data_IF_267913713576
#
_entry.id   IF_267913713576
#
_cell.length_a   1.000
_cell.length_b   1.000
_cell.length_c   1.000
_cell.angle_alpha   90.00
_cell.angle_beta   90.00
_cell.angle_gamma   90.00
#
_symmetry.space_group_name_H-M   'P 1'
#
loop_
_entity.id
_entity.type
_entity.pdbx_description
1 polymer ?
2 non-polymer ?
3 non-polymer ?
4 water ?
#
# COMPACT_ATOMS: atom_id res chain seq x y z
N UNK A 2 -17.73 -20.94 -7.44
CA UNK A 2 -16.49 -20.57 -8.18
C UNK A 2 -15.87 -19.25 -7.69
N UNK A 3 -14.59 -19.07 -8.00
CA UNK A 3 -13.91 -17.87 -7.57
C UNK A 3 -13.59 -17.10 -8.87
N UNK A 4 -14.24 -15.96 -9.08
CA UNK A 4 -14.11 -15.20 -10.26
C UNK A 4 -13.02 -14.14 -10.07
N UNK A 5 -12.28 -13.83 -11.15
CA UNK A 5 -11.43 -12.62 -11.23
C UNK A 5 -11.75 -11.77 -12.39
N UNK A 6 -12.19 -10.55 -12.12
CA UNK A 6 -12.39 -9.54 -13.12
C UNK A 6 -11.08 -8.85 -13.34
N UNK A 7 -10.63 -8.80 -14.59
CA UNK A 7 -9.25 -8.38 -14.86
C UNK A 7 -9.03 -7.89 -16.27
N UNK A 8 -7.85 -7.32 -16.49
CA UNK A 8 -7.23 -7.20 -17.79
C UNK A 8 -5.77 -7.64 -17.69
N UNK A 9 -5.24 -8.28 -18.74
CA UNK A 9 -3.94 -8.91 -18.54
C UNK A 9 -2.79 -7.91 -18.55
N UNK A 10 -2.95 -6.75 -19.18
CA UNK A 10 -1.84 -5.82 -19.20
C UNK A 10 -1.58 -5.08 -17.84
N UNK A 11 -2.52 -5.22 -16.92
CA UNK A 11 -2.50 -4.48 -15.68
C UNK A 11 -1.54 -5.18 -14.73
N UNK A 12 -0.55 -4.48 -14.19
CA UNK A 12 0.32 -5.08 -13.16
C UNK A 12 -0.42 -5.51 -11.89
N UNK A 13 -1.33 -4.68 -11.40
CA UNK A 13 -2.11 -5.20 -10.25
C UNK A 13 -2.89 -6.50 -10.55
N UNK A 14 -3.47 -6.63 -11.76
CA UNK A 14 -4.12 -7.90 -12.14
C UNK A 14 -3.11 -9.04 -12.18
N UNK A 15 -1.95 -8.80 -12.75
CA UNK A 15 -0.92 -9.86 -12.82
C UNK A 15 -0.42 -10.27 -11.44
N UNK A 16 -0.42 -9.32 -10.50
CA UNK A 16 -0.14 -9.60 -9.08
C UNK A 16 -1.01 -10.76 -8.63
N UNK A 17 -2.29 -10.69 -8.98
CA UNK A 17 -3.20 -11.71 -8.50
C UNK A 17 -3.06 -13.03 -9.27
N UNK A 18 -2.92 -12.91 -10.58
CA UNK A 18 -2.77 -14.10 -11.44
C UNK A 18 -1.54 -14.85 -10.98
N UNK A 19 -0.44 -14.16 -10.69
CA UNK A 19 0.70 -14.84 -10.09
C UNK A 19 0.44 -15.50 -8.76
N UNK A 20 -0.19 -14.78 -7.82
CA UNK A 20 -0.46 -15.35 -6.53
C UNK A 20 -1.34 -16.61 -6.70
N UNK A 21 -2.30 -16.56 -7.60
CA UNK A 21 -3.26 -17.63 -7.76
C UNK A 21 -2.56 -18.93 -8.23
N UNK A 22 -1.67 -18.76 -9.20
CA UNK A 22 -0.81 -19.88 -9.58
C UNK A 22 0.05 -20.42 -8.48
N UNK A 23 0.68 -19.56 -7.64
CA UNK A 23 1.59 -19.97 -6.62
C UNK A 23 0.91 -20.73 -5.50
N UNK A 24 -0.30 -20.30 -5.22
CA UNK A 24 -1.10 -20.90 -4.13
C UNK A 24 -1.81 -22.18 -4.64
N UNK A 25 -2.17 -22.16 -5.91
CA UNK A 25 -2.76 -23.26 -6.60
C UNK A 25 -4.23 -23.13 -6.62
N UNK A 26 -4.72 -21.92 -6.88
CA UNK A 26 -6.14 -21.66 -6.90
C UNK A 26 -6.59 -21.36 -8.32
N UNK A 27 -7.52 -22.16 -8.79
CA UNK A 27 -8.05 -21.92 -10.12
C UNK A 27 -9.01 -20.77 -10.07
N UNK A 28 -8.90 -19.87 -11.03
CA UNK A 28 -9.73 -18.71 -11.06
C UNK A 28 -10.53 -18.75 -12.31
N UNK A 29 -11.80 -18.38 -12.23
CA UNK A 29 -12.58 -18.19 -13.40
C UNK A 29 -12.29 -16.79 -13.82
N UNK A 30 -11.54 -16.66 -14.90
CA UNK A 30 -11.18 -15.33 -15.44
C UNK A 30 -12.27 -14.68 -16.24
N UNK A 31 -12.65 -13.46 -15.83
CA UNK A 31 -13.66 -12.69 -16.49
C UNK A 31 -13.01 -11.44 -17.02
N UNK A 32 -12.63 -11.50 -18.29
CA UNK A 32 -12.01 -10.36 -18.94
C UNK A 32 -12.93 -9.15 -18.92
N UNK A 33 -12.42 -8.03 -18.41
CA UNK A 33 -13.24 -6.87 -18.27
C UNK A 33 -12.75 -5.76 -19.15
N UNK A 34 -13.57 -5.37 -20.13
CA UNK A 34 -13.15 -4.32 -21.07
C UNK A 34 -13.40 -2.93 -20.51
N UNK A 35 -12.29 -2.30 -20.13
CA UNK A 35 -12.32 -1.00 -19.47
C UNK A 35 -12.68 0.08 -20.45
N UNK A 36 -12.15 -0.02 -21.68
CA UNK A 36 -12.38 1.05 -22.67
C UNK A 36 -13.87 1.24 -23.01
N UNK A 37 -14.64 0.17 -23.01
CA UNK A 37 -16.09 0.24 -23.16
C UNK A 37 -16.92 0.30 -21.85
N UNK A 38 -16.27 0.52 -20.70
CA UNK A 38 -17.03 0.82 -19.50
C UNK A 38 -17.62 -0.39 -18.81
N UNK A 39 -17.05 -1.58 -19.06
CA UNK A 39 -17.68 -2.80 -18.48
C UNK A 39 -17.56 -2.84 -16.97
N UNK A 40 -16.59 -2.12 -16.44
CA UNK A 40 -16.41 -1.97 -14.97
C UNK A 40 -17.33 -0.89 -14.36
N UNK A 41 -18.16 -0.31 -15.22
CA UNK A 41 -19.04 0.80 -14.86
C UNK A 41 -20.52 0.42 -14.94
N UNK A 42 -20.81 -0.83 -15.24
CA UNK A 42 -22.19 -1.22 -15.33
C UNK A 42 -22.77 -1.28 -13.93
N UNK A 43 -24.10 -1.19 -13.81
CA UNK A 43 -24.73 -1.29 -12.49
C UNK A 43 -24.29 -2.49 -11.73
N UNK A 44 -24.11 -3.58 -12.47
CA UNK A 44 -23.88 -4.90 -11.90
C UNK A 44 -22.49 -4.90 -11.32
N UNK A 45 -21.59 -4.21 -12.02
CA UNK A 45 -20.17 -4.22 -11.59
C UNK A 45 -20.10 -3.40 -10.30
N UNK A 46 -20.71 -2.24 -10.36
CA UNK A 46 -20.63 -1.28 -9.29
C UNK A 46 -21.24 -1.86 -8.04
N UNK A 47 -22.33 -2.57 -8.20
CA UNK A 47 -22.90 -3.27 -7.09
C UNK A 47 -21.88 -4.17 -6.48
N UNK A 48 -21.00 -4.74 -7.33
CA UNK A 48 -20.06 -5.73 -6.83
C UNK A 48 -18.84 -5.00 -6.16
N UNK A 49 -18.40 -3.95 -6.82
CA UNK A 49 -17.22 -3.17 -6.42
C UNK A 49 -17.43 -1.72 -6.73
N UNK A 50 -17.82 -0.88 -5.71
CA UNK A 50 -18.11 0.54 -6.02
C UNK A 50 -16.97 1.34 -6.55
N UNK A 51 -15.73 0.89 -6.32
CA UNK A 51 -14.64 1.58 -6.93
C UNK A 51 -14.42 1.31 -8.44
N UNK A 52 -15.19 0.43 -9.02
CA UNK A 52 -15.12 0.18 -10.43
C UNK A 52 -13.67 0.04 -10.89
N UNK A 53 -12.97 -0.91 -10.27
CA UNK A 53 -11.60 -1.17 -10.72
C UNK A 53 -11.26 -2.62 -10.74
N UNK A 54 -10.19 -2.97 -11.47
CA UNK A 54 -9.69 -4.37 -11.52
C UNK A 54 -8.26 -4.43 -10.96
N UNK A 55 -7.91 -5.54 -10.35
CA UNK A 55 -8.64 -6.78 -10.19
C UNK A 55 -9.81 -6.68 -9.18
N UNK A 56 -10.92 -7.34 -9.48
CA UNK A 56 -11.93 -7.63 -8.49
C UNK A 56 -12.06 -9.16 -8.33
N UNK A 57 -11.97 -9.66 -7.11
CA UNK A 57 -12.17 -11.05 -6.79
C UNK A 57 -13.59 -11.26 -6.29
N UNK A 58 -14.23 -12.33 -6.78
CA UNK A 58 -15.56 -12.78 -6.25
C UNK A 58 -15.50 -14.24 -5.93
N UNK A 59 -15.26 -14.51 -4.67
CA UNK A 59 -15.05 -15.84 -4.15
C UNK A 59 -16.41 -16.21 -3.53
N UNK A 60 -17.29 -16.78 -4.36
CA UNK A 60 -18.60 -17.18 -3.92
C UNK A 60 -19.29 -16.15 -3.09
N UNK A 61 -19.41 -14.93 -3.62
CA UNK A 61 -20.09 -13.86 -2.96
C UNK A 61 -19.20 -12.94 -2.07
N UNK A 62 -18.02 -13.42 -1.70
CA UNK A 62 -17.06 -12.61 -0.91
C UNK A 62 -16.25 -11.82 -1.93
N UNK A 63 -16.40 -10.51 -1.91
CA UNK A 63 -15.85 -9.63 -2.89
C UNK A 63 -14.63 -8.83 -2.34
N UNK A 64 -13.54 -8.78 -3.11
CA UNK A 64 -12.39 -7.96 -2.75
C UNK A 64 -11.91 -7.18 -3.92
N UNK A 65 -11.41 -5.97 -3.68
CA UNK A 65 -10.55 -5.29 -4.60
C UNK A 65 -9.17 -5.08 -3.82
N UNK A 66 -8.29 -4.37 -4.45
CA UNK A 66 -6.86 -4.25 -4.01
C UNK A 66 -6.07 -5.53 -4.21
N UNK A 67 -5.29 -5.55 -5.30
CA UNK A 67 -4.54 -6.70 -5.69
C UNK A 67 -3.78 -7.36 -4.56
N UNK A 68 -3.11 -6.58 -3.75
CA UNK A 68 -2.23 -7.14 -2.75
C UNK A 68 -2.98 -7.72 -1.57
N UNK A 69 -4.17 -7.23 -1.32
CA UNK A 69 -5.04 -7.83 -0.33
C UNK A 69 -5.60 -9.13 -0.89
N UNK A 70 -5.92 -9.16 -2.19
CA UNK A 70 -6.39 -10.43 -2.82
C UNK A 70 -5.28 -11.46 -2.77
N UNK A 71 -4.03 -11.06 -3.08
CA UNK A 71 -2.95 -12.01 -3.00
C UNK A 71 -2.86 -12.71 -1.64
N UNK A 72 -2.81 -11.93 -0.59
CA UNK A 72 -2.68 -12.47 0.77
C UNK A 72 -3.94 -13.20 1.26
N UNK A 73 -5.08 -12.83 0.74
CA UNK A 73 -6.34 -13.61 0.99
C UNK A 73 -6.28 -15.03 0.40
N UNK A 74 -5.80 -15.15 -0.82
CA UNK A 74 -5.67 -16.48 -1.41
C UNK A 74 -4.74 -17.30 -0.62
N UNK A 75 -3.64 -16.73 -0.13
CA UNK A 75 -2.76 -17.52 0.66
C UNK A 75 -3.42 -17.91 2.01
N UNK A 76 -4.05 -16.94 2.66
CA UNK A 76 -4.61 -17.10 4.00
C UNK A 76 -5.74 -18.14 3.99
N UNK A 77 -6.54 -18.09 2.94
CA UNK A 77 -7.76 -18.90 2.82
C UNK A 77 -7.50 -20.27 2.17
N UNK A 78 -6.55 -20.34 1.25
CA UNK A 78 -6.37 -21.55 0.43
C UNK A 78 -4.98 -22.09 0.38
N UNK A 79 -4.05 -21.39 1.01
CA UNK A 79 -2.66 -21.74 0.98
C UNK A 79 -2.32 -23.06 1.60
N UNK A 80 -1.38 -23.75 0.96
CA UNK A 80 -0.86 -25.02 1.48
C UNK A 80 0.64 -24.92 1.79
N UNK A 81 1.30 -23.85 1.32
CA UNK A 81 2.75 -23.71 1.50
C UNK A 81 3.08 -22.45 2.31
N UNK A 82 3.37 -22.65 3.56
CA UNK A 82 3.63 -21.55 4.48
C UNK A 82 4.79 -20.63 3.99
N UNK A 83 5.73 -21.15 3.24
CA UNK A 83 6.89 -20.40 2.90
C UNK A 83 6.50 -19.28 1.96
N UNK A 84 5.39 -19.41 1.24
CA UNK A 84 4.94 -18.35 0.31
C UNK A 84 4.46 -17.11 1.07
N UNK A 85 3.98 -17.32 2.31
CA UNK A 85 3.46 -16.18 3.09
C UNK A 85 3.42 -16.64 4.53
N UNK A 86 4.59 -16.67 5.17
CA UNK A 86 4.82 -17.31 6.48
C UNK A 86 3.87 -16.82 7.54
N UNK A 87 3.42 -17.73 8.39
CA UNK A 87 2.58 -17.32 9.51
C UNK A 87 3.30 -16.62 10.64
N UNK A 88 4.59 -16.89 10.80
CA UNK A 88 5.43 -16.21 11.84
C UNK A 88 5.33 -14.71 11.68
N UNK A 89 4.98 -14.00 12.76
CA UNK A 89 4.74 -12.57 12.63
C UNK A 89 5.88 -11.74 12.07
N UNK A 90 7.13 -12.05 12.44
CA UNK A 90 8.22 -11.30 11.88
C UNK A 90 8.48 -11.61 10.44
N UNK A 91 8.47 -12.87 10.06
CA UNK A 91 8.64 -13.22 8.63
C UNK A 91 7.49 -12.61 7.84
N UNK A 92 6.30 -12.70 8.40
CA UNK A 92 5.18 -12.17 7.64
C UNK A 92 5.30 -10.65 7.46
N UNK A 93 5.77 -9.99 8.50
CA UNK A 93 5.93 -8.55 8.44
C UNK A 93 6.94 -8.12 7.39
N UNK A 94 7.95 -8.91 7.15
CA UNK A 94 8.88 -8.61 6.07
C UNK A 94 8.24 -8.71 4.73
N UNK A 95 7.38 -9.74 4.56
CA UNK A 95 6.60 -9.88 3.33
C UNK A 95 5.66 -8.66 3.17
N UNK A 96 4.89 -8.36 4.20
CA UNK A 96 4.01 -7.21 4.15
C UNK A 96 4.74 -5.89 3.87
N UNK A 97 5.89 -5.65 4.51
CA UNK A 97 6.68 -4.47 4.31
C UNK A 97 6.98 -4.35 2.78
N UNK A 98 7.38 -5.44 2.15
CA UNK A 98 7.81 -5.39 0.75
C UNK A 98 6.56 -5.19 -0.12
N UNK A 99 5.43 -5.71 0.27
CA UNK A 99 4.20 -5.41 -0.49
C UNK A 99 3.84 -3.96 -0.45
N UNK A 100 3.95 -3.30 0.69
CA UNK A 100 3.74 -1.88 0.75
C UNK A 100 4.80 -1.09 0.00
N UNK A 101 6.05 -1.54 0.04
CA UNK A 101 7.11 -0.96 -0.80
C UNK A 101 6.68 -1.01 -2.28
N UNK A 102 6.23 -2.19 -2.71
CA UNK A 102 5.78 -2.36 -4.08
C UNK A 102 4.66 -1.38 -4.48
N UNK A 103 3.62 -1.26 -3.68
CA UNK A 103 2.53 -0.34 -4.04
C UNK A 103 3.02 1.10 -3.92
N UNK A 104 3.65 1.45 -2.81
CA UNK A 104 3.83 2.88 -2.48
C UNK A 104 5.08 3.56 -2.96
N UNK A 105 6.08 2.77 -3.36
CA UNK A 105 7.37 3.27 -3.77
C UNK A 105 7.68 2.81 -5.19
N UNK A 106 7.72 1.50 -5.41
CA UNK A 106 8.12 0.97 -6.72
C UNK A 106 7.08 1.23 -7.78
N UNK A 107 5.90 0.62 -7.64
CA UNK A 107 4.89 0.80 -8.67
C UNK A 107 4.40 2.26 -8.69
N UNK A 108 4.28 2.89 -7.53
CA UNK A 108 3.89 4.30 -7.47
C UNK A 108 4.80 5.18 -8.35
N UNK A 109 6.10 5.03 -8.17
CA UNK A 109 7.06 5.83 -8.86
C UNK A 109 7.07 5.52 -10.36
N UNK A 110 6.88 4.25 -10.74
CA UNK A 110 6.66 3.92 -12.13
C UNK A 110 5.44 4.61 -12.71
N UNK A 111 4.30 4.49 -12.02
CA UNK A 111 3.03 5.10 -12.51
C UNK A 111 3.19 6.60 -12.63
N UNK A 112 3.81 7.22 -11.65
CA UNK A 112 4.01 8.70 -11.68
C UNK A 112 4.84 9.14 -12.89
N UNK A 113 5.77 8.29 -13.30
CA UNK A 113 6.66 8.62 -14.39
C UNK A 113 6.07 8.30 -15.72
N UNK A 114 5.25 7.23 -15.84
CA UNK A 114 4.81 6.76 -17.14
C UNK A 114 3.38 6.99 -17.51
N UNK A 115 2.52 7.06 -16.51
CA UNK A 115 1.07 7.12 -16.77
C UNK A 115 0.68 8.43 -17.41
N UNK A 116 1.27 9.53 -16.93
CA UNK A 116 0.87 10.83 -17.53
C UNK A 116 1.25 10.79 -19.00
N UNK A 117 2.37 10.16 -19.30
CA UNK A 117 2.83 10.10 -20.67
C UNK A 117 2.00 9.17 -21.54
N UNK A 118 1.75 7.97 -21.06
CA UNK A 118 1.02 7.00 -21.83
C UNK A 118 -0.46 7.34 -21.96
N UNK A 119 -1.05 7.80 -20.87
CA UNK A 119 -2.45 8.10 -20.83
C UNK A 119 -2.74 9.61 -20.89
N UNK A 120 -1.74 10.44 -20.68
CA UNK A 120 -2.01 11.87 -20.68
C UNK A 120 -1.40 12.60 -21.85
N UNK A 121 -0.83 11.87 -22.81
CA UNK A 121 -0.06 12.50 -23.86
C UNK A 121 1.20 13.23 -23.40
N UNK A 122 1.30 13.54 -22.11
CA UNK A 122 2.47 14.30 -21.60
C UNK A 122 3.80 13.73 -22.01
N UNK A 123 4.82 14.57 -22.13
CA UNK A 123 6.18 14.07 -22.33
C UNK A 123 6.78 13.50 -21.05
N UNK A 124 7.65 12.51 -21.19
CA UNK A 124 8.32 11.90 -20.06
C UNK A 124 9.25 12.83 -19.34
N UNK A 125 9.08 12.93 -18.03
CA UNK A 125 9.84 13.80 -17.19
C UNK A 125 10.99 13.02 -16.63
N UNK A 126 12.19 13.41 -17.03
CA UNK A 126 13.39 12.69 -16.63
C UNK A 126 13.64 12.75 -15.13
N UNK A 127 13.09 13.74 -14.44
CA UNK A 127 13.19 13.70 -12.98
C UNK A 127 12.28 12.66 -12.31
N UNK A 128 11.11 12.46 -12.89
CA UNK A 128 10.21 11.42 -12.39
C UNK A 128 10.81 10.05 -12.66
N UNK A 129 11.50 9.91 -13.79
CA UNK A 129 12.13 8.63 -14.13
C UNK A 129 13.21 8.38 -13.12
N UNK A 130 13.91 9.45 -12.74
CA UNK A 130 14.91 9.39 -11.72
C UNK A 130 14.36 8.91 -10.38
N UNK A 131 13.13 9.30 -10.02
CA UNK A 131 12.59 8.86 -8.74
C UNK A 131 12.29 7.32 -8.84
N UNK A 132 11.87 6.89 -10.01
CA UNK A 132 11.76 5.41 -10.27
C UNK A 132 13.12 4.77 -10.09
N UNK A 133 14.17 5.39 -10.67
CA UNK A 133 15.52 4.97 -10.36
C UNK A 133 15.83 4.79 -8.87
N UNK A 134 15.44 5.77 -8.05
CA UNK A 134 15.65 5.67 -6.64
C UNK A 134 14.99 4.41 -6.02
N UNK A 135 13.76 4.14 -6.43
CA UNK A 135 13.06 2.98 -5.94
C UNK A 135 13.80 1.71 -6.36
N UNK A 136 14.31 1.68 -7.58
CA UNK A 136 15.03 0.53 -8.06
C UNK A 136 16.37 0.36 -7.29
N UNK A 137 17.02 1.46 -6.95
CA UNK A 137 18.17 1.40 -6.10
C UNK A 137 17.87 0.74 -4.74
N UNK A 138 16.77 1.13 -4.11
CA UNK A 138 16.40 0.52 -2.85
C UNK A 138 16.13 -0.99 -3.03
N UNK A 139 15.41 -1.34 -4.07
CA UNK A 139 15.12 -2.76 -4.37
C UNK A 139 16.41 -3.56 -4.57
N UNK A 140 17.33 -3.01 -5.37
CA UNK A 140 18.59 -3.65 -5.63
C UNK A 140 19.37 -3.88 -4.32
N UNK A 141 19.25 -2.95 -3.41
CA UNK A 141 19.82 -3.08 -2.08
C UNK A 141 19.21 -4.16 -1.25
N UNK A 142 17.88 -4.27 -1.26
CA UNK A 142 17.20 -5.35 -0.55
C UNK A 142 17.74 -6.71 -1.00
N UNK A 143 18.03 -6.82 -2.30
CA UNK A 143 18.40 -8.06 -2.93
C UNK A 143 19.90 -8.36 -2.84
N UNK A 144 20.67 -7.49 -2.21
CA UNK A 144 22.10 -7.67 -2.07
C UNK A 144 22.37 -8.73 -1.06
N UNK A 145 21.59 -8.72 0.02
CA UNK A 145 21.82 -9.59 1.20
C UNK A 145 20.65 -10.55 1.51
N UNK A 146 19.73 -10.67 0.55
CA UNK A 146 18.73 -11.69 0.60
C UNK A 146 18.52 -12.23 -0.82
N UNK A 147 18.23 -13.52 -0.95
CA UNK A 147 17.97 -14.15 -2.23
C UNK A 147 16.69 -13.60 -2.88
N UNK A 148 15.67 -13.45 -2.02
CA UNK A 148 14.39 -12.92 -2.47
C UNK A 148 14.09 -11.60 -1.73
N UNK A 149 13.00 -10.90 -2.08
CA UNK A 149 12.83 -9.56 -1.56
C UNK A 149 12.65 -9.45 -0.07
N UNK A 150 12.11 -10.51 0.52
CA UNK A 150 11.79 -10.50 1.96
C UNK A 150 12.40 -11.63 2.75
N UNK A 151 13.39 -12.30 2.16
CA UNK A 151 14.07 -13.43 2.82
C UNK A 151 14.63 -14.41 1.83
N UNK A 152 14.71 -15.66 2.24
CA UNK A 152 15.38 -16.70 1.45
C UNK A 152 14.50 -17.53 0.56
N UNK A 153 13.18 -17.35 0.63
CA UNK A 153 12.23 -18.11 -0.17
C UNK A 153 11.39 -17.18 -1.03
N UNK A 154 10.87 -17.72 -2.11
CA UNK A 154 9.88 -16.98 -2.93
C UNK A 154 8.66 -16.70 -2.06
N UNK A 155 8.22 -15.45 -2.01
CA UNK A 155 7.01 -15.10 -1.33
C UNK A 155 6.08 -14.30 -2.18
N UNK A 156 4.88 -14.04 -1.68
CA UNK A 156 3.91 -13.16 -2.36
C UNK A 156 4.56 -11.82 -2.74
N UNK A 157 5.50 -11.35 -1.95
CA UNK A 157 6.10 -10.05 -2.21
C UNK A 157 6.97 -10.07 -3.51
N UNK A 158 7.59 -11.22 -3.79
CA UNK A 158 8.37 -11.39 -5.02
C UNK A 158 7.43 -11.34 -6.20
N UNK A 159 6.23 -11.91 -6.03
CA UNK A 159 5.29 -11.96 -7.13
C UNK A 159 4.73 -10.59 -7.51
N UNK A 160 4.44 -9.76 -6.50
CA UNK A 160 4.00 -8.38 -6.78
C UNK A 160 5.10 -7.58 -7.42
N UNK A 161 6.29 -7.77 -6.90
CA UNK A 161 7.41 -6.93 -7.37
C UNK A 161 7.81 -7.38 -8.76
N UNK A 162 7.68 -8.66 -9.06
CA UNK A 162 8.05 -9.11 -10.42
C UNK A 162 6.99 -8.61 -11.39
N UNK A 163 5.71 -8.51 -10.98
CA UNK A 163 4.74 -7.86 -11.90
C UNK A 163 5.16 -6.41 -12.18
N UNK A 164 5.54 -5.69 -11.15
CA UNK A 164 6.02 -4.33 -11.29
C UNK A 164 7.26 -4.21 -12.18
N UNK A 165 8.27 -5.02 -11.89
CA UNK A 165 9.54 -4.92 -12.65
C UNK A 165 9.35 -5.30 -14.10
N UNK A 166 8.51 -6.28 -14.39
CA UNK A 166 8.22 -6.69 -15.77
C UNK A 166 7.52 -5.60 -16.56
N UNK A 167 6.74 -4.80 -15.87
CA UNK A 167 6.05 -3.68 -16.46
C UNK A 167 7.07 -2.57 -16.75
N UNK A 168 7.91 -2.31 -15.79
CA UNK A 168 8.98 -1.35 -15.91
C UNK A 168 9.90 -1.75 -17.10
N UNK A 169 10.14 -3.04 -17.24
CA UNK A 169 10.96 -3.52 -18.35
C UNK A 169 10.24 -3.29 -19.69
N UNK A 170 8.94 -3.55 -19.71
CA UNK A 170 8.10 -3.49 -20.90
C UNK A 170 8.03 -2.07 -21.46
N UNK A 171 8.29 -1.05 -20.65
CA UNK A 171 8.28 0.37 -21.16
C UNK A 171 9.68 0.79 -21.61
N UNK A 172 10.60 -0.18 -21.67
CA UNK A 172 11.97 0.03 -22.11
C UNK A 172 12.79 0.86 -21.17
N UNK A 173 12.42 0.92 -19.89
CA UNK A 173 13.24 1.54 -18.92
C UNK A 173 14.49 0.72 -18.76
N UNK A 174 15.63 1.37 -18.54
CA UNK A 174 16.89 0.66 -18.56
C UNK A 174 17.30 0.08 -17.20
N UNK A 175 17.21 -1.24 -17.08
CA UNK A 175 17.49 -1.95 -15.81
C UNK A 175 18.90 -2.50 -15.67
N UNK A 176 19.75 -2.33 -16.68
CA UNK A 176 21.11 -2.88 -16.61
C UNK A 176 21.95 -2.43 -15.40
N UNK A 177 21.73 -1.23 -14.85
CA UNK A 177 22.56 -0.93 -13.66
C UNK A 177 22.29 -1.82 -12.46
N UNK A 178 21.13 -2.48 -12.43
CA UNK A 178 20.73 -3.13 -11.19
C UNK A 178 21.07 -4.61 -11.21
N UNK A 179 22.27 -4.97 -10.77
CA UNK A 179 22.75 -6.36 -10.93
C UNK A 179 21.97 -7.35 -10.07
N UNK A 180 21.57 -6.93 -8.87
CA UNK A 180 20.84 -7.81 -7.95
C UNK A 180 19.40 -7.95 -8.44
N UNK A 181 18.80 -6.86 -8.90
CA UNK A 181 17.46 -7.01 -9.48
C UNK A 181 17.52 -8.02 -10.64
N UNK A 182 18.50 -7.89 -11.52
CA UNK A 182 18.51 -8.74 -12.72
C UNK A 182 18.72 -10.21 -12.42
N UNK A 183 19.59 -10.52 -11.47
CA UNK A 183 19.80 -11.88 -11.01
C UNK A 183 18.51 -12.44 -10.40
N UNK A 184 17.87 -11.63 -9.54
CA UNK A 184 16.61 -12.00 -8.87
C UNK A 184 15.50 -12.22 -9.90
N UNK A 185 15.48 -11.40 -10.93
CA UNK A 185 14.42 -11.48 -11.90
C UNK A 185 14.48 -12.81 -12.65
N UNK A 186 15.68 -13.22 -13.06
CA UNK A 186 15.90 -14.57 -13.59
C UNK A 186 15.38 -15.66 -12.68
N UNK A 187 15.69 -15.56 -11.40
CA UNK A 187 15.26 -16.55 -10.46
C UNK A 187 13.78 -16.65 -10.33
N UNK A 188 13.12 -15.51 -10.26
CA UNK A 188 11.67 -15.55 -10.15
C UNK A 188 10.98 -16.02 -11.39
N UNK A 189 11.46 -15.66 -12.58
CA UNK A 189 10.84 -16.20 -13.77
C UNK A 189 10.79 -17.72 -13.79
N UNK A 190 11.81 -18.35 -13.19
CA UNK A 190 11.90 -19.76 -13.11
C UNK A 190 11.21 -20.35 -11.91
N UNK A 191 11.26 -19.66 -10.78
CA UNK A 191 10.68 -20.16 -9.52
C UNK A 191 9.16 -20.02 -9.41
N UNK A 192 8.61 -18.97 -10.00
CA UNK A 192 7.20 -18.67 -9.76
C UNK A 192 6.29 -19.62 -10.57
N UNK A 193 5.50 -20.45 -9.87
CA UNK A 193 4.62 -21.30 -10.69
C UNK A 193 3.78 -20.53 -11.71
N UNK A 194 3.74 -21.05 -12.96
CA UNK A 194 2.92 -20.49 -13.99
C UNK A 194 3.29 -19.08 -14.45
N UNK A 195 4.56 -18.71 -14.27
CA UNK A 195 5.02 -17.37 -14.49
C UNK A 195 4.71 -16.89 -15.89
N UNK A 196 5.01 -17.70 -16.93
CA UNK A 196 4.73 -17.20 -18.28
C UNK A 196 3.24 -16.96 -18.53
N UNK A 197 2.40 -17.89 -18.08
CA UNK A 197 0.95 -17.81 -18.33
C UNK A 197 0.40 -16.60 -17.57
N UNK A 198 0.85 -16.44 -16.33
CA UNK A 198 0.23 -15.46 -15.41
C UNK A 198 0.71 -14.04 -15.74
N UNK A 199 1.97 -13.90 -16.15
CA UNK A 199 2.63 -12.59 -16.19
C UNK A 199 3.24 -12.17 -17.50
N UNK A 200 3.92 -13.08 -18.17
CA UNK A 200 4.60 -12.70 -19.41
C UNK A 200 3.82 -12.12 -20.52
N UNK A 201 2.73 -12.72 -20.91
CA UNK A 201 1.97 -12.21 -22.07
C UNK A 201 1.32 -10.89 -21.72
N UNK A 202 0.87 -10.71 -20.46
CA UNK A 202 0.28 -9.46 -20.13
C UNK A 202 1.30 -8.34 -20.11
N UNK A 203 2.50 -8.60 -19.59
CA UNK A 203 3.55 -7.57 -19.56
C UNK A 203 3.94 -7.22 -21.00
N UNK A 204 4.04 -8.23 -21.86
CA UNK A 204 4.34 -7.96 -23.30
C UNK A 204 3.20 -7.12 -23.87
N UNK A 205 1.96 -7.45 -23.53
CA UNK A 205 0.85 -6.68 -24.05
C UNK A 205 0.92 -5.23 -23.62
N UNK A 206 1.18 -5.03 -22.33
CA UNK A 206 1.30 -3.69 -21.82
C UNK A 206 2.34 -2.88 -22.58
N UNK A 207 3.47 -3.51 -22.84
CA UNK A 207 4.55 -2.89 -23.55
C UNK A 207 4.16 -2.49 -24.96
N UNK A 208 3.42 -3.35 -25.64
CA UNK A 208 2.95 -3.02 -27.01
C UNK A 208 2.01 -1.81 -26.95
N UNK A 209 1.08 -1.83 -26.01
CA UNK A 209 0.19 -0.71 -25.78
C UNK A 209 0.98 0.57 -25.54
N UNK A 210 2.04 0.48 -24.74
CA UNK A 210 2.85 1.62 -24.45
C UNK A 210 3.46 2.15 -25.71
N UNK A 211 4.07 1.26 -26.49
CA UNK A 211 4.72 1.66 -27.75
C UNK A 211 3.72 2.27 -28.72
N UNK A 212 2.47 1.84 -28.67
CA UNK A 212 1.46 2.39 -29.55
C UNK A 212 1.02 3.79 -29.09
N UNK A 213 0.62 3.90 -27.81
CA UNK A 213 0.20 5.18 -27.24
C UNK A 213 1.37 6.19 -27.19
N UNK A 214 2.59 5.68 -27.24
CA UNK A 214 3.79 6.52 -27.21
C UNK A 214 4.10 7.00 -28.63
N UNK B 1 14.60 -5.21 25.64
CA UNK B 1 14.58 -3.75 25.61
C UNK B 1 13.21 -3.33 25.10
N UNK B 2 12.77 -2.14 25.46
CA UNK B 2 11.52 -1.67 24.87
C UNK B 2 11.69 -1.54 23.37
N UNK B 3 10.56 -1.57 22.68
CA UNK B 3 10.54 -1.40 21.22
C UNK B 3 10.69 0.06 20.88
N UNK B 4 11.69 0.42 20.05
CA UNK B 4 11.91 1.77 19.68
C UNK B 4 11.02 2.12 18.44
N UNK B 5 10.54 3.35 18.39
CA UNK B 5 9.85 3.87 17.21
C UNK B 5 10.51 5.20 16.90
N UNK B 6 11.16 5.30 15.73
CA UNK B 6 11.71 6.54 15.24
C UNK B 6 10.60 7.26 14.48
N UNK B 7 10.26 8.47 14.86
CA UNK B 7 9.01 9.08 14.41
C UNK B 7 9.05 10.61 14.43
N UNK B 8 8.07 11.28 13.85
CA UNK B 8 7.74 12.69 14.12
C UNK B 8 6.22 12.73 14.31
N UNK B 9 5.72 13.55 15.22
CA UNK B 9 4.31 13.53 15.56
C UNK B 9 3.36 13.97 14.47
N UNK B 10 3.79 14.87 13.62
CA UNK B 10 2.89 15.38 12.57
C UNK B 10 2.67 14.43 11.42
N UNK B 11 3.51 13.42 11.32
CA UNK B 11 3.52 12.46 10.18
C UNK B 11 2.36 11.49 10.33
N UNK B 12 1.46 11.45 9.34
CA UNK B 12 0.36 10.48 9.36
C UNK B 12 0.83 9.02 9.42
N UNK B 13 1.82 8.64 8.61
CA UNK B 13 2.35 7.26 8.73
C UNK B 13 2.85 6.98 10.13
N UNK B 14 3.48 7.95 10.79
CA UNK B 14 3.87 7.74 12.18
C UNK B 14 2.67 7.60 13.13
N UNK B 15 1.65 8.37 12.88
CA UNK B 15 0.44 8.31 13.68
C UNK B 15 -0.32 6.99 13.49
N UNK B 16 -0.29 6.42 12.26
CA UNK B 16 -0.76 5.05 12.09
C UNK B 16 -0.23 4.14 13.14
N UNK B 17 1.07 4.23 13.36
CA UNK B 17 1.72 3.28 14.27
C UNK B 17 1.43 3.60 15.74
N UNK B 18 1.49 4.88 16.07
CA UNK B 18 1.16 5.32 17.43
C UNK B 18 -0.21 4.85 17.81
N UNK B 19 -1.18 5.06 16.96
CA UNK B 19 -2.54 4.57 17.24
C UNK B 19 -2.57 3.02 17.40
N UNK B 20 -1.91 2.31 16.49
CA UNK B 20 -1.95 0.83 16.54
C UNK B 20 -1.36 0.36 17.86
N UNK B 21 -0.25 0.97 18.29
CA UNK B 21 0.43 0.55 19.50
C UNK B 21 -0.47 0.79 20.72
N UNK B 22 -1.20 1.90 20.75
CA UNK B 22 -2.08 2.21 21.87
C UNK B 22 -3.20 1.17 21.85
N UNK B 23 -3.72 0.87 20.66
CA UNK B 23 -4.88 -0.03 20.59
C UNK B 23 -4.49 -1.45 20.97
N UNK B 24 -3.27 -1.84 20.60
CA UNK B 24 -2.81 -3.20 20.87
C UNK B 24 -2.37 -3.31 22.33
N UNK B 25 -1.85 -2.23 22.90
CA UNK B 25 -1.40 -2.22 24.28
C UNK B 25 0.10 -2.34 24.38
N UNK B 26 0.81 -1.84 23.35
CA UNK B 26 2.25 -1.87 23.30
C UNK B 26 2.79 -0.53 23.66
N UNK B 27 3.68 -0.51 24.65
CA UNK B 27 4.41 0.68 24.98
C UNK B 27 5.60 0.74 24.04
N UNK B 28 5.81 1.90 23.43
CA UNK B 28 6.97 2.15 22.57
C UNK B 28 7.84 3.14 23.25
N UNK B 29 9.15 3.01 23.04
CA UNK B 29 10.12 4.03 23.38
C UNK B 29 10.21 4.96 22.20
N UNK B 30 9.68 6.16 22.35
CA UNK B 30 9.60 7.11 21.25
C UNK B 30 10.88 7.90 21.03
N UNK B 31 11.46 7.80 19.80
CA UNK B 31 12.69 8.48 19.49
C UNK B 31 12.40 9.49 18.41
N UNK B 32 12.23 10.73 18.85
CA UNK B 32 11.90 11.80 17.92
C UNK B 32 13.02 11.90 16.93
N UNK B 33 12.66 11.99 15.64
CA UNK B 33 13.62 11.92 14.54
C UNK B 33 13.30 13.02 13.57
N UNK B 34 13.74 14.22 13.91
CA UNK B 34 13.29 15.39 13.20
C UNK B 34 13.81 15.43 11.77
N UNK B 35 12.88 15.58 10.84
CA UNK B 35 13.22 15.50 9.43
C UNK B 35 13.74 16.83 8.92
N UNK B 36 13.19 17.92 9.40
CA UNK B 36 13.62 19.31 8.99
C UNK B 36 15.13 19.44 9.10
N UNK B 37 15.66 18.92 10.20
CA UNK B 37 17.07 19.05 10.49
C UNK B 37 17.86 17.82 10.11
N UNK B 38 17.25 16.91 9.34
CA UNK B 38 17.99 15.79 8.79
C UNK B 38 18.38 14.63 9.66
N UNK B 39 17.65 14.38 10.74
CA UNK B 39 17.99 13.31 11.66
C UNK B 39 17.76 11.94 11.02
N UNK B 40 17.00 11.91 9.93
CA UNK B 40 16.78 10.65 9.22
C UNK B 40 17.88 10.39 8.24
N UNK B 41 18.87 11.29 8.17
CA UNK B 41 19.88 11.15 7.16
C UNK B 41 21.28 11.04 7.78
N UNK B 42 21.33 10.78 9.07
CA UNK B 42 22.62 10.50 9.70
C UNK B 42 23.15 9.16 9.28
N UNK B 43 24.45 8.94 9.46
CA UNK B 43 24.98 7.65 9.04
C UNK B 43 24.36 6.51 9.82
N UNK B 44 24.09 6.73 11.09
CA UNK B 44 23.53 5.64 11.94
C UNK B 44 22.06 5.35 11.56
N UNK B 45 21.32 6.36 11.21
CA UNK B 45 19.95 6.12 10.76
C UNK B 45 19.90 5.42 9.43
N UNK B 46 20.69 5.84 8.45
CA UNK B 46 20.79 5.14 7.21
C UNK B 46 21.17 3.67 7.34
N UNK B 47 22.10 3.39 8.25
CA UNK B 47 22.49 2.03 8.50
C UNK B 47 21.30 1.22 9.06
N UNK B 48 20.50 1.85 9.91
CA UNK B 48 19.34 1.17 10.49
C UNK B 48 18.26 0.95 9.41
N UNK B 49 18.03 1.94 8.54
CA UNK B 49 16.96 1.92 7.56
C UNK B 49 17.44 2.62 6.30
N UNK B 50 17.87 1.84 5.31
CA UNK B 50 18.41 2.41 4.05
C UNK B 50 17.49 3.39 3.35
N UNK B 51 16.17 3.27 3.55
CA UNK B 51 15.25 4.21 2.96
C UNK B 51 15.10 5.49 3.71
N UNK B 52 15.76 5.59 4.84
CA UNK B 52 15.91 6.89 5.59
C UNK B 52 14.55 7.57 5.78
N UNK B 53 13.58 6.80 6.28
CA UNK B 53 12.25 7.36 6.49
C UNK B 53 11.63 6.95 7.82
N UNK B 54 10.62 7.69 8.23
CA UNK B 54 9.85 7.38 9.47
C UNK B 54 8.41 7.07 9.04
N UNK B 55 7.72 6.20 9.78
CA UNK B 55 8.26 5.52 10.96
C UNK B 55 9.21 4.37 10.68
N UNK B 56 10.17 4.19 11.60
CA UNK B 56 10.97 2.96 11.64
C UNK B 56 10.82 2.36 13.02
N UNK B 57 10.40 1.09 13.05
CA UNK B 57 10.30 0.32 14.27
C UNK B 57 11.58 -0.49 14.48
N UNK B 58 12.12 -0.50 15.70
CA UNK B 58 13.18 -1.46 16.02
C UNK B 58 12.75 -2.23 17.23
N UNK B 59 12.25 -3.47 17.01
CA UNK B 59 11.87 -4.36 18.06
C UNK B 59 13.08 -5.27 18.38
N UNK B 60 13.95 -4.81 19.30
CA UNK B 60 15.05 -5.67 19.75
C UNK B 60 15.84 -6.25 18.62
N UNK B 61 16.09 -5.40 17.62
CA UNK B 61 16.91 -5.75 16.48
C UNK B 61 16.13 -6.08 15.24
N UNK B 62 14.83 -6.34 15.40
CA UNK B 62 13.98 -6.62 14.24
C UNK B 62 13.43 -5.26 13.76
N UNK B 63 13.84 -4.88 12.55
CA UNK B 63 13.59 -3.53 12.07
C UNK B 63 12.57 -3.56 10.95
N UNK B 64 11.61 -2.64 11.00
CA UNK B 64 10.61 -2.46 9.92
C UNK B 64 10.46 -1.02 9.59
N UNK B 65 10.20 -0.74 8.32
CA UNK B 65 9.63 0.51 7.98
C UNK B 65 8.21 0.10 7.35
N UNK B 66 7.56 1.01 6.75
CA UNK B 66 6.17 0.85 6.27
C UNK B 66 5.19 0.76 7.46
N UNK B 67 4.56 1.88 7.72
CA UNK B 67 3.61 2.03 8.86
C UNK B 67 2.61 0.91 8.92
N UNK B 68 1.99 0.56 7.78
CA UNK B 68 0.89 -0.37 7.83
C UNK B 68 1.36 -1.80 8.05
N UNK B 69 2.63 -2.09 7.70
CA UNK B 69 3.22 -3.42 8.00
C UNK B 69 3.51 -3.45 9.48
N UNK B 70 3.97 -2.35 10.01
CA UNK B 70 4.25 -2.23 11.43
C UNK B 70 2.96 -2.44 12.26
N UNK B 71 1.87 -1.83 11.82
CA UNK B 71 0.62 -1.97 12.56
C UNK B 71 0.19 -3.42 12.71
N UNK B 72 0.18 -4.17 11.61
CA UNK B 72 -0.23 -5.55 11.67
C UNK B 72 0.77 -6.45 12.38
N UNK B 73 2.06 -6.09 12.35
CA UNK B 73 3.10 -6.81 13.08
C UNK B 73 2.78 -6.66 14.57
N UNK B 74 2.55 -5.41 15.01
CA UNK B 74 2.28 -5.22 16.46
C UNK B 74 1.08 -6.04 16.85
N UNK B 75 0.06 -5.99 16.02
CA UNK B 75 -1.20 -6.63 16.40
C UNK B 75 -1.01 -8.17 16.48
N UNK B 76 -0.34 -8.76 15.49
CA UNK B 76 -0.16 -10.22 15.56
C UNK B 76 0.91 -10.68 16.55
N UNK B 77 1.95 -9.90 16.76
CA UNK B 77 3.02 -10.31 17.66
C UNK B 77 2.64 -10.06 19.11
N UNK B 78 1.88 -9.00 19.38
CA UNK B 78 1.59 -8.59 20.77
C UNK B 78 0.12 -8.48 21.16
N UNK B 79 -0.80 -8.64 20.21
CA UNK B 79 -2.22 -8.46 20.50
C UNK B 79 -2.75 -9.50 21.48
N UNK B 80 -3.70 -9.13 22.34
CA UNK B 80 -4.24 -10.10 23.32
C UNK B 80 -5.29 -11.02 22.72
N UNK B 81 -6.13 -10.41 21.89
CA UNK B 81 -7.00 -11.17 21.01
C UNK B 81 -6.95 -10.53 19.62
N UNK B 82 -7.75 -11.05 18.70
CA UNK B 82 -7.58 -10.68 17.28
C UNK B 82 -8.65 -9.68 16.79
N UNK B 83 -9.34 -9.04 17.71
CA UNK B 83 -10.45 -8.20 17.35
C UNK B 83 -10.03 -7.03 16.38
N UNK B 84 -8.84 -6.51 16.61
CA UNK B 84 -8.35 -5.38 15.81
C UNK B 84 -7.83 -5.82 14.46
N UNK B 85 -7.59 -7.12 14.29
CA UNK B 85 -7.04 -7.68 13.06
C UNK B 85 -7.31 -9.19 13.10
N UNK B 86 -8.52 -9.56 12.76
CA UNK B 86 -8.99 -10.93 12.90
C UNK B 86 -8.15 -11.94 12.13
N UNK B 87 -7.90 -13.10 12.76
CA UNK B 87 -7.33 -14.25 12.08
C UNK B 87 -8.14 -14.85 10.95
N UNK B 88 -9.46 -14.68 11.01
CA UNK B 88 -10.29 -15.19 9.97
C UNK B 88 -9.88 -14.63 8.64
N UNK B 89 -9.60 -15.49 7.63
CA UNK B 89 -9.03 -15.01 6.36
C UNK B 89 -9.87 -13.97 5.66
N UNK B 90 -11.20 -14.12 5.61
CA UNK B 90 -12.03 -13.15 5.01
C UNK B 90 -12.07 -11.78 5.75
N UNK B 91 -12.26 -11.78 7.08
CA UNK B 91 -12.25 -10.52 7.84
C UNK B 91 -10.86 -9.88 7.73
N UNK B 92 -9.84 -10.71 7.77
CA UNK B 92 -8.48 -10.16 7.69
C UNK B 92 -8.31 -9.48 6.33
N UNK B 93 -8.85 -10.11 5.28
CA UNK B 93 -8.70 -9.56 3.94
C UNK B 93 -9.37 -8.21 3.84
N UNK B 94 -10.49 -8.04 4.52
CA UNK B 94 -11.14 -6.77 4.48
C UNK B 94 -10.32 -5.66 5.12
N UNK B 95 -9.65 -6.00 6.19
CA UNK B 95 -8.82 -5.03 6.88
C UNK B 95 -7.67 -4.72 5.91
N UNK B 96 -7.04 -5.75 5.33
CA UNK B 96 -5.91 -5.47 4.42
C UNK B 96 -6.37 -4.60 3.27
N UNK B 97 -7.53 -4.90 2.69
CA UNK B 97 -8.05 -4.13 1.60
C UNK B 97 -8.10 -2.62 1.93
N UNK B 98 -8.66 -2.28 3.08
CA UNK B 98 -8.81 -0.92 3.43
C UNK B 98 -7.43 -0.29 3.81
N UNK B 99 -6.47 -1.06 4.31
CA UNK B 99 -5.11 -0.54 4.51
C UNK B 99 -4.47 -0.17 3.18
N UNK B 100 -4.67 -0.97 2.14
CA UNK B 100 -4.18 -0.60 0.83
C UNK B 100 -4.93 0.58 0.25
N UNK B 101 -6.26 0.65 0.41
CA UNK B 101 -6.99 1.86 0.05
C UNK B 101 -6.44 3.10 0.70
N UNK B 102 -6.12 3.02 1.99
CA UNK B 102 -5.60 4.12 2.73
C UNK B 102 -4.27 4.60 2.15
N UNK B 103 -3.34 3.70 1.88
CA UNK B 103 -2.07 4.08 1.33
C UNK B 103 -2.18 4.60 -0.07
N UNK B 104 -2.83 3.82 -0.93
CA UNK B 104 -2.76 4.03 -2.36
C UNK B 104 -3.75 4.96 -2.93
N UNK B 105 -4.84 5.19 -2.20
CA UNK B 105 -5.90 6.01 -2.70
C UNK B 105 -6.15 7.26 -1.85
N UNK B 106 -6.50 7.07 -0.57
CA UNK B 106 -6.80 8.18 0.28
C UNK B 106 -5.57 9.04 0.59
N UNK B 107 -4.59 8.43 1.27
CA UNK B 107 -3.43 9.21 1.67
C UNK B 107 -2.60 9.64 0.44
N UNK B 108 -2.53 8.75 -0.54
CA UNK B 108 -1.77 9.13 -1.75
C UNK B 108 -2.38 10.35 -2.38
N UNK B 109 -3.71 10.42 -2.44
CA UNK B 109 -4.28 11.55 -3.16
C UNK B 109 -4.13 12.84 -2.32
N UNK B 110 -4.20 12.71 -1.00
CA UNK B 110 -3.96 13.84 -0.15
C UNK B 110 -2.57 14.37 -0.34
N UNK B 111 -1.59 13.48 -0.28
CA UNK B 111 -0.21 13.91 -0.44
C UNK B 111 0.03 14.51 -1.81
N UNK B 112 -0.53 13.91 -2.84
CA UNK B 112 -0.34 14.42 -4.21
C UNK B 112 -0.80 15.88 -4.33
N UNK B 113 -1.90 16.19 -3.67
CA UNK B 113 -2.49 17.52 -3.71
C UNK B 113 -1.81 18.50 -2.77
N UNK B 114 -1.48 18.07 -1.55
CA UNK B 114 -1.03 18.99 -0.58
C UNK B 114 0.48 19.10 -0.34
N UNK B 115 1.27 18.05 -0.52
CA UNK B 115 2.71 18.15 -0.17
C UNK B 115 3.53 19.08 -1.11
N UNK B 116 3.30 19.03 -2.40
CA UNK B 116 4.05 20.00 -3.21
C UNK B 116 3.76 21.48 -2.86
N UNK B 117 2.54 21.74 -2.44
CA UNK B 117 2.12 23.07 -2.00
C UNK B 117 2.72 23.46 -0.67
N UNK B 118 2.71 22.53 0.27
CA UNK B 118 3.25 22.79 1.57
C UNK B 118 4.77 22.82 1.58
N UNK B 119 5.41 21.87 0.93
CA UNK B 119 6.87 21.77 1.00
C UNK B 119 7.59 22.33 -0.21
N UNK B 120 6.92 22.46 -1.34
CA UNK B 120 7.58 22.93 -2.58
C UNK B 120 7.13 24.32 -3.07
N UNK B 121 6.25 24.96 -2.32
CA UNK B 121 5.67 26.24 -2.66
C UNK B 121 4.84 26.23 -3.90
N UNK B 122 4.45 25.06 -4.37
CA UNK B 122 3.61 24.95 -5.59
C UNK B 122 2.18 25.41 -5.34
N UNK B 123 1.50 25.83 -6.40
CA UNK B 123 0.10 26.23 -6.23
C UNK B 123 -0.72 25.03 -5.86
N UNK B 124 -1.76 25.20 -5.07
CA UNK B 124 -2.66 24.08 -4.80
C UNK B 124 -3.41 23.78 -6.08
N UNK B 125 -3.33 22.55 -6.55
CA UNK B 125 -3.90 22.18 -7.82
C UNK B 125 -5.35 21.66 -7.65
N UNK B 126 -6.29 22.26 -8.37
CA UNK B 126 -7.70 21.88 -8.22
C UNK B 126 -8.02 20.47 -8.71
N UNK B 127 -7.34 20.05 -9.77
CA UNK B 127 -7.51 18.70 -10.33
C UNK B 127 -7.09 17.67 -9.30
N UNK B 128 -6.04 17.99 -8.58
CA UNK B 128 -5.52 17.09 -7.53
C UNK B 128 -6.42 17.02 -6.33
N UNK B 129 -6.87 18.19 -5.89
CA UNK B 129 -7.94 18.27 -4.91
C UNK B 129 -9.14 17.42 -5.26
N UNK B 130 -9.55 17.48 -6.53
CA UNK B 130 -10.65 16.66 -6.99
C UNK B 130 -10.45 15.18 -6.76
N UNK B 131 -9.24 14.68 -6.99
CA UNK B 131 -8.99 13.29 -6.87
C UNK B 131 -8.99 12.93 -5.37
N UNK B 132 -8.63 13.86 -4.51
CA UNK B 132 -8.78 13.58 -3.05
C UNK B 132 -10.27 13.51 -2.70
N UNK B 133 -11.06 14.40 -3.30
CA UNK B 133 -12.52 14.27 -3.14
C UNK B 133 -13.09 12.93 -3.56
N UNK B 134 -12.59 12.38 -4.68
CA UNK B 134 -13.04 11.11 -5.22
C UNK B 134 -12.72 10.05 -4.19
N UNK B 135 -11.58 10.14 -3.57
CA UNK B 135 -11.23 9.14 -2.54
C UNK B 135 -12.12 9.23 -1.31
N UNK B 136 -12.47 10.44 -0.97
CA UNK B 136 -13.39 10.64 0.16
C UNK B 136 -14.81 10.09 -0.17
N UNK B 137 -15.23 10.30 -1.39
CA UNK B 137 -16.50 9.72 -1.85
C UNK B 137 -16.58 8.22 -1.68
N UNK B 138 -15.49 7.53 -2.05
CA UNK B 138 -15.44 6.09 -1.87
C UNK B 138 -15.50 5.71 -0.41
N UNK B 139 -14.74 6.42 0.44
CA UNK B 139 -14.68 6.07 1.88
C UNK B 139 -16.09 6.29 2.47
N UNK B 140 -16.73 7.37 2.07
CA UNK B 140 -18.10 7.64 2.57
C UNK B 140 -19.01 6.50 2.20
N UNK B 141 -18.79 5.93 1.02
CA UNK B 141 -19.52 4.77 0.52
C UNK B 141 -19.28 3.55 1.38
N UNK B 142 -18.02 3.28 1.69
CA UNK B 142 -17.73 2.15 2.59
C UNK B 142 -18.47 2.23 3.88
N UNK B 143 -18.53 3.43 4.44
CA UNK B 143 -19.07 3.65 5.79
C UNK B 143 -20.60 3.76 5.80
N UNK B 144 -21.18 3.86 4.61
CA UNK B 144 -22.66 3.80 4.47
C UNK B 144 -23.11 2.39 4.70
N UNK B 145 -22.28 1.47 4.27
CA UNK B 145 -22.61 0.05 4.31
C UNK B 145 -22.25 -0.64 5.64
N UNK B 146 -21.18 -0.18 6.30
CA UNK B 146 -20.73 -0.80 7.54
C UNK B 146 -20.40 0.21 8.60
N UNK B 147 -20.44 -0.23 9.85
CA UNK B 147 -20.21 0.62 10.96
C UNK B 147 -18.80 1.19 10.92
N UNK B 148 -17.84 0.34 10.63
CA UNK B 148 -16.42 0.72 10.53
C UNK B 148 -15.92 0.41 9.12
N UNK B 149 -14.67 0.72 8.83
CA UNK B 149 -14.28 0.77 7.44
C UNK B 149 -14.21 -0.62 6.83
N UNK B 150 -13.85 -1.61 7.64
CA UNK B 150 -13.67 -2.98 7.18
C UNK B 150 -14.68 -3.97 7.68
N UNK B 151 -15.73 -3.47 8.34
CA UNK B 151 -16.73 -4.36 8.93
C UNK B 151 -17.41 -3.73 10.13
N UNK B 152 -17.85 -4.56 11.06
CA UNK B 152 -18.68 -4.07 12.14
C UNK B 152 -17.93 -3.67 13.39
N UNK B 153 -16.63 -4.03 13.49
CA UNK B 153 -15.78 -3.64 14.59
C UNK B 153 -14.65 -2.71 14.18
N UNK B 154 -14.18 -1.94 15.14
CA UNK B 154 -13.01 -1.09 14.89
C UNK B 154 -11.77 -2.01 14.66
N UNK B 155 -11.02 -1.77 13.58
CA UNK B 155 -9.84 -2.56 13.29
C UNK B 155 -8.65 -1.65 13.01
N UNK B 156 -7.49 -2.24 12.74
CA UNK B 156 -6.35 -1.45 12.33
C UNK B 156 -6.66 -0.52 11.19
N UNK B 157 -7.51 -0.91 10.25
CA UNK B 157 -7.76 -0.07 9.10
C UNK B 157 -8.46 1.20 9.50
N UNK B 158 -9.28 1.21 10.58
CA UNK B 158 -9.90 2.48 11.00
C UNK B 158 -8.82 3.40 11.56
N UNK B 159 -7.80 2.82 12.15
CA UNK B 159 -6.79 3.62 12.80
C UNK B 159 -5.97 4.30 11.73
N UNK B 160 -5.63 3.59 10.63
CA UNK B 160 -4.81 4.19 9.61
C UNK B 160 -5.65 5.29 8.94
N UNK B 161 -6.90 4.96 8.64
CA UNK B 161 -7.74 5.88 7.91
C UNK B 161 -8.08 7.12 8.74
N UNK B 162 -8.18 6.98 10.04
CA UNK B 162 -8.38 8.18 10.86
C UNK B 162 -7.15 9.06 10.94
N UNK B 163 -5.97 8.45 10.95
CA UNK B 163 -4.78 9.25 10.86
C UNK B 163 -4.81 10.05 9.57
N UNK B 164 -5.18 9.44 8.45
CA UNK B 164 -5.25 10.15 7.19
C UNK B 164 -6.33 11.22 7.19
N UNK B 165 -7.55 10.84 7.66
CA UNK B 165 -8.64 11.84 7.69
C UNK B 165 -8.34 13.04 8.58
N UNK B 166 -7.71 12.81 9.74
CA UNK B 166 -7.37 13.93 10.61
C UNK B 166 -6.37 14.83 9.95
N UNK B 167 -5.54 14.30 9.09
CA UNK B 167 -4.54 15.11 8.39
C UNK B 167 -5.20 15.96 7.31
N UNK B 168 -6.14 15.36 6.61
CA UNK B 168 -6.93 16.05 5.61
C UNK B 168 -7.74 17.17 6.29
N UNK B 169 -8.32 16.91 7.42
CA UNK B 169 -8.99 17.94 8.22
C UNK B 169 -8.08 19.07 8.62
N UNK B 170 -6.86 18.72 9.01
CA UNK B 170 -5.88 19.68 9.53
C UNK B 170 -5.43 20.72 8.47
N UNK B 171 -5.52 20.40 7.18
CA UNK B 171 -5.20 21.36 6.10
C UNK B 171 -6.48 22.15 5.66
N UNK B 172 -7.52 22.04 6.46
CA UNK B 172 -8.80 22.70 6.26
C UNK B 172 -9.49 22.33 4.95
N UNK B 173 -9.36 21.07 4.55
CA UNK B 173 -10.15 20.57 3.46
C UNK B 173 -11.57 20.42 3.98
N UNK B 174 -12.57 20.68 3.13
CA UNK B 174 -13.94 20.65 3.57
C UNK B 174 -14.54 19.27 3.59
N UNK B 175 -14.69 18.73 4.79
CA UNK B 175 -15.24 17.36 5.00
C UNK B 175 -16.79 17.38 5.16
N UNK B 176 -17.40 18.55 5.04
CA UNK B 176 -18.87 18.62 5.26
C UNK B 176 -19.79 17.73 4.36
N UNK B 177 -19.42 17.45 3.11
CA UNK B 177 -20.24 16.55 2.27
C UNK B 177 -20.38 15.14 2.75
N UNK B 178 -19.45 14.70 3.59
CA UNK B 178 -19.27 13.27 3.84
C UNK B 178 -19.86 12.91 5.16
N UNK B 179 -21.18 12.70 5.18
CA UNK B 179 -21.87 12.50 6.42
C UNK B 179 -21.46 11.17 7.08
N UNK B 180 -21.16 10.16 6.27
CA UNK B 180 -20.81 8.91 6.91
C UNK B 180 -19.39 8.97 7.48
N UNK B 181 -18.50 9.61 6.72
CA UNK B 181 -17.13 9.89 7.26
C UNK B 181 -17.25 10.62 8.61
N UNK B 182 -18.03 11.69 8.61
CA UNK B 182 -18.13 12.50 9.84
C UNK B 182 -18.65 11.77 11.07
N UNK B 183 -19.68 10.96 10.92
CA UNK B 183 -20.21 10.17 11.98
C UNK B 183 -19.20 9.12 12.47
N UNK B 184 -18.55 8.46 11.50
CA UNK B 184 -17.53 7.46 11.82
C UNK B 184 -16.37 8.10 12.59
N UNK B 185 -15.98 9.29 12.17
CA UNK B 185 -14.79 9.95 12.67
C UNK B 185 -15.00 10.26 14.17
N UNK B 186 -16.21 10.71 14.51
CA UNK B 186 -16.56 10.95 15.91
C UNK B 186 -16.50 9.67 16.69
N UNK B 187 -16.99 8.57 16.10
CA UNK B 187 -17.01 7.28 16.77
C UNK B 187 -15.56 6.81 17.06
N UNK B 188 -14.69 6.93 16.04
CA UNK B 188 -13.29 6.47 16.21
C UNK B 188 -12.52 7.30 17.22
N UNK B 189 -12.78 8.62 17.24
CA UNK B 189 -12.13 9.46 18.21
C UNK B 189 -12.43 8.98 19.62
N UNK B 190 -13.62 8.47 19.83
CA UNK B 190 -13.96 8.01 21.20
C UNK B 190 -13.52 6.60 21.48
N UNK B 191 -13.50 5.75 20.45
CA UNK B 191 -13.27 4.34 20.62
C UNK B 191 -11.80 3.97 20.61
N UNK B 192 -10.98 4.74 19.90
CA UNK B 192 -9.59 4.33 19.71
C UNK B 192 -8.81 4.67 20.96
N UNK B 193 -8.23 3.67 21.61
CA UNK B 193 -7.51 3.97 22.83
C UNK B 193 -6.44 5.02 22.61
N UNK B 194 -6.37 6.02 23.47
CA UNK B 194 -5.23 6.86 23.46
C UNK B 194 -5.28 7.77 22.24
N UNK B 195 -6.47 7.92 21.66
CA UNK B 195 -6.65 8.76 20.45
C UNK B 195 -6.02 10.15 20.54
N UNK B 196 -6.29 10.85 21.63
CA UNK B 196 -5.89 12.25 21.70
C UNK B 196 -4.39 12.39 21.69
N UNK B 197 -3.71 11.56 22.47
CA UNK B 197 -2.24 11.57 22.54
C UNK B 197 -1.56 11.01 21.31
N UNK B 198 -2.14 9.96 20.73
CA UNK B 198 -1.45 9.24 19.67
C UNK B 198 -1.65 9.93 18.32
N UNK B 199 -2.79 10.57 18.16
CA UNK B 199 -3.13 11.14 16.89
C UNK B 199 -3.57 12.59 16.88
N UNK B 200 -4.46 12.95 17.81
CA UNK B 200 -5.14 14.23 17.65
C UNK B 200 -4.15 15.38 17.72
N UNK B 201 -3.28 15.34 18.70
CA UNK B 201 -2.31 16.41 18.90
C UNK B 201 -1.33 16.50 17.76
N UNK B 202 -0.86 15.37 17.23
CA UNK B 202 0.06 15.44 16.08
C UNK B 202 -0.57 15.97 14.84
N UNK B 203 -1.84 15.62 14.65
CA UNK B 203 -2.55 16.08 13.51
C UNK B 203 -2.69 17.59 13.65
N UNK B 204 -3.00 18.10 14.86
CA UNK B 204 -3.21 19.53 15.06
C UNK B 204 -1.91 20.28 14.80
N UNK B 205 -0.81 19.67 15.25
CA UNK B 205 0.48 20.21 14.96
C UNK B 205 0.86 20.27 13.50
N UNK B 206 0.42 19.27 12.74
CA UNK B 206 0.63 19.27 11.29
C UNK B 206 -0.13 20.45 10.68
N UNK B 207 -1.37 20.62 11.10
CA UNK B 207 -2.16 21.73 10.63
C UNK B 207 -1.51 23.08 10.89
N UNK B 208 -0.96 23.26 12.08
CA UNK B 208 -0.20 24.51 12.37
C UNK B 208 0.98 24.68 11.42
N UNK B 209 1.68 23.58 11.13
CA UNK B 209 2.88 23.63 10.29
C UNK B 209 2.49 23.90 8.85
N UNK B 210 1.36 23.36 8.43
CA UNK B 210 0.85 23.66 7.10
C UNK B 210 0.55 25.15 6.99
N UNK B 211 -0.19 25.71 7.96
CA UNK B 211 -0.52 27.15 7.91
C UNK B 211 0.75 27.98 7.84
N UNK B 212 1.72 27.64 8.67
CA UNK B 212 2.95 28.43 8.72
C UNK B 212 3.68 28.40 7.39
N UNK B 213 3.76 27.21 6.81
CA UNK B 213 4.49 27.01 5.56
C UNK B 213 3.78 27.59 4.32
N UNK B 214 2.50 27.89 4.40
CA UNK B 214 1.79 28.35 3.22
C UNK B 214 1.23 29.78 3.37
#
# INVERSE_FOLDING_TARGET
MPIDLYYVPGSAPCRNVLLAAKAVGVDLNLKLTDLKSGQHLTPEFIKLNPQHNVPTLDDNGFVLNESRAIMTYLADQYGKDDSLYPKDPKKRAKVNQRLYFDMGTLYQSFGDAYYPHMFGGAPLDEDKKKKLGDALVFLDGFLEKSAFVAGEDLTLADLAIVASISTIEAVEYDLSPYKNINSWYSKVKAAAPGYKEANEEGAKGFGQMFKAMTGK
MPIDLYYVPGSAPCRNVLLAAKAVGVDLNLKLTDLKSGQHLTPEFIKLNPQHNVPTLDDNGFVLNESRAIMTYLADQYGKDDSLYPKDPKKRAKVNQRLYFDMGTLYQSFGDAYYPHMFGGAPLDEDKKKKLGDALVFLDGFLEKSAFVAGEDLTLADLAIVASISTIEAVEYDLSPYKNINSWYSKVKAAAPGYKEANEEGAKGFGQMFKAMTGK
#
